data_IF_733378150764
#
_entry.id   IF_733378150764
#
_cell.length_a   1.000
_cell.length_b   1.000
_cell.length_c   1.000
_cell.angle_alpha   90.00
_cell.angle_beta   90.00
_cell.angle_gamma   90.00
#
_symmetry.space_group_name_H-M   'P 1'
#
loop_
_entity.id
_entity.type
_entity.pdbx_description
1 polymer ?
#
# COMPACT_ATOMS: atom_id res chain seq x y z
N UNK A 1 0.77 -9.90 -25.40
CA UNK A 1 0.41 -10.42 -24.44
C UNK A 1 -0.36 -9.98 -23.34
N UNK A 2 -1.42 -10.24 -22.87
CA UNK A 2 -2.43 -10.25 -21.68
C UNK A 2 -1.15 -10.39 -20.37
N UNK A 3 -1.39 -9.32 -19.43
CA UNK A 3 -0.64 -8.74 -18.51
C UNK A 3 -1.92 -8.74 -17.59
N UNK A 4 -1.17 -9.03 -15.84
CA UNK A 4 -2.02 -9.00 -14.75
C UNK A 4 -1.06 -7.94 -13.73
N UNK A 5 -1.66 -6.80 -12.91
CA UNK A 5 -0.80 -6.45 -12.04
C UNK A 5 -1.08 -7.03 -10.56
N UNK A 6 -0.05 -7.36 -10.23
CA UNK A 6 -0.05 -7.23 -8.42
C UNK A 6 0.79 -6.75 -7.62
N UNK A 7 -0.13 -6.47 -6.61
CA UNK A 7 0.81 -5.76 -5.26
C UNK A 7 0.56 -6.93 -4.02
N UNK A 8 1.40 -7.13 -3.37
CA UNK A 8 1.55 -7.67 -1.90
C UNK A 8 2.72 -6.75 -0.77
N UNK A 9 2.36 -6.97 0.29
CA UNK A 9 3.46 -6.14 1.00
C UNK A 9 4.03 -7.00 2.08
N UNK A 10 5.66 -7.41 2.62
CA UNK A 10 5.37 -8.26 3.63
C UNK A 10 6.16 -7.86 4.78
N UNK A 11 6.65 -7.86 5.98
CA UNK A 11 7.12 -7.72 6.73
C UNK A 11 7.48 -9.15 7.78
N UNK A 12 8.08 -8.64 8.87
CA UNK A 12 8.60 -10.44 10.10
C UNK A 12 6.81 -10.25 10.22
N UNK A 13 6.02 -10.13 10.61
CA UNK A 13 5.07 -10.62 10.78
C UNK A 13 3.97 -11.11 9.51
N UNK A 14 4.95 -11.90 8.57
CA UNK A 14 4.21 -12.13 7.63
C UNK A 14 3.47 -11.28 6.14
N UNK A 15 2.83 -11.87 5.12
CA UNK A 15 2.81 -10.99 3.94
C UNK A 15 1.33 -11.05 4.04
N UNK A 16 0.79 -9.57 3.28
CA UNK A 16 -0.77 -9.29 3.45
C UNK A 16 -0.76 -8.79 1.89
N UNK A 17 -2.11 -9.44 1.29
CA UNK A 17 -2.24 -9.91 -0.25
C UNK A 17 -1.94 -11.32 -0.63
N UNK A 18 -1.67 -11.36 -1.63
CA UNK A 18 -1.78 -10.71 -3.24
C UNK A 18 -3.44 -9.90 -3.37
N UNK A 19 -2.84 -8.74 -4.16
CA UNK A 19 -3.97 -7.84 -4.27
C UNK A 19 -3.82 -7.76 -5.88
N UNK A 20 -5.15 -7.84 -7.11
CA UNK A 20 -5.28 -8.18 -8.02
C UNK A 20 -5.66 -6.40 -8.33
N UNK A 21 -5.00 -6.48 -9.37
CA UNK A 21 -5.36 -4.69 -10.13
C UNK A 21 -5.79 -5.00 -11.50
N UNK A 22 -7.13 -4.96 -11.81
CA UNK A 22 -7.59 -4.49 -12.96
C UNK A 22 -6.50 -3.24 -13.83
N UNK A 23 -6.27 -4.07 -14.89
CA UNK A 23 -5.62 -2.39 -15.72
C UNK A 23 -4.00 -2.31 -15.23
N UNK A 24 -3.80 -0.96 -16.07
CA UNK A 24 -2.45 -0.26 -15.36
C UNK A 24 -2.55 0.60 -13.77
N UNK A 25 -1.78 0.19 -12.85
CA UNK A 25 -1.84 0.88 -11.82
C UNK A 25 -1.60 2.48 -12.19
N UNK A 26 -2.97 3.31 -11.62
CA UNK A 26 -2.53 4.64 -11.48
C UNK A 26 -2.54 5.04 -10.03
N UNK A 27 -2.12 6.91 -9.80
CA UNK A 27 -1.90 7.10 -8.33
C UNK A 27 -3.09 6.91 -8.02
N UNK A 28 -4.41 7.15 -8.47
CA UNK A 28 -5.77 7.16 -7.42
C UNK A 28 -6.06 5.39 -7.26
N UNK A 29 -5.90 4.54 -8.42
CA UNK A 29 -6.28 2.92 -7.74
C UNK A 29 -4.78 2.68 -6.90
N UNK A 30 -3.87 3.36 -7.01
CA UNK A 30 -2.91 3.01 -5.56
C UNK A 30 -3.54 3.63 -4.41
N UNK A 31 -3.62 4.75 -4.25
CA UNK A 31 -4.19 5.41 -3.10
C UNK A 31 -5.38 4.23 -2.55
N UNK A 32 -6.03 4.13 -3.54
CA UNK A 32 -7.68 3.32 -2.81
C UNK A 32 -7.18 1.95 -2.18
N UNK A 33 -6.51 1.32 -3.16
CA UNK A 33 -5.74 0.09 -2.66
C UNK A 33 -4.96 0.20 -1.49
N UNK A 34 -4.53 1.58 -0.76
CA UNK A 34 -3.88 1.47 0.25
C UNK A 34 -5.15 2.08 1.44
N UNK A 35 -5.99 2.54 1.16
CA UNK A 35 -6.62 3.33 1.93
C UNK A 35 -7.46 2.21 2.14
N UNK A 36 -8.44 1.23 1.14
CA UNK A 36 -9.51 0.49 1.49
C UNK A 36 -8.96 -1.01 2.30
N UNK A 37 -7.82 -1.45 1.39
CA UNK A 37 -6.96 -2.78 2.32
C UNK A 37 -5.95 -2.83 2.90
N UNK A 38 -5.07 -1.82 2.28
CA UNK A 38 -3.65 -2.42 2.75
C UNK A 38 -3.28 -1.97 4.07
N UNK A 39 -3.64 -0.40 4.78
CA UNK A 39 -3.81 -0.20 5.99
C UNK A 39 -4.89 -0.49 7.04
N UNK A 40 -6.03 -0.84 6.50
CA UNK A 40 -6.99 -1.70 7.66
C UNK A 40 -6.09 -2.99 7.96
N UNK A 41 -5.65 -3.81 7.21
CA UNK A 41 -4.89 -4.94 7.30
C UNK A 41 -3.36 -4.91 8.12
N UNK A 42 -2.67 -3.77 7.83
CA UNK A 42 -1.57 -3.06 8.67
C UNK A 42 -1.81 -2.90 10.22
N UNK A 43 -2.68 -2.13 10.06
CA UNK A 43 -3.29 -2.03 11.30
C UNK A 43 -4.02 -3.06 12.57
N UNK A 44 -4.78 -3.72 11.78
CA UNK A 44 -4.98 -5.34 12.46
C UNK A 44 -3.64 -5.87 12.50
N UNK A 45 -2.91 -5.99 11.86
CA UNK A 45 -1.44 -7.04 12.19
C UNK A 45 -1.13 -6.41 13.11
N UNK A 46 -0.73 -4.80 13.73
CA UNK A 46 -0.28 -4.58 14.19
C UNK A 46 -0.64 -3.62 15.60
N UNK A 47 -2.23 -4.64 16.00
CA UNK A 47 -3.20 -4.06 16.84
C UNK A 47 -3.25 -2.56 17.13
N UNK A 48 -3.78 -2.07 15.76
CA UNK A 48 -3.57 -0.59 15.57
C UNK A 48 -2.16 0.34 16.34
N UNK A 49 -1.60 -0.57 16.41
CA UNK A 49 -0.13 0.13 17.43
C UNK A 49 0.54 0.73 15.76
N UNK A 50 0.72 1.84 15.46
CA UNK A 50 1.52 1.83 13.97
C UNK A 50 3.07 2.99 14.81
N UNK A 51 3.35 3.05 15.58
CA UNK A 51 4.18 3.80 16.41
C UNK A 51 5.44 3.35 15.73
N UNK A 52 5.93 2.16 15.76
CA UNK A 52 6.98 1.79 15.30
C UNK A 52 6.76 1.00 13.71
N UNK A 53 5.95 1.15 13.17
CA UNK A 53 5.72 0.58 11.03
C UNK A 53 6.31 1.55 10.56
N UNK A 54 7.31 1.27 10.03
CA UNK A 54 7.79 1.95 8.42
C UNK A 54 7.19 1.46 7.40
N UNK A 55 6.65 2.46 6.76
CA UNK A 55 6.46 2.20 5.38
C UNK A 55 7.80 2.17 4.43
N UNK A 56 7.63 1.16 3.00
CA UNK A 56 8.74 1.44 2.29
C UNK A 56 8.20 1.21 1.25
N UNK A 57 8.24 1.46 0.09
CA UNK A 57 8.15 1.90 -1.42
C UNK A 57 8.92 1.96 -2.12
N UNK A 58 8.95 1.66 -4.10
CA UNK A 58 10.34 2.48 -4.47
C UNK A 58 9.73 3.50 -5.22
N UNK A 59 10.32 4.21 -6.15
CA UNK A 59 9.90 5.70 -6.50
C UNK A 59 9.03 5.53 -8.19
N UNK A 60 8.23 4.39 -8.15
CA UNK A 60 7.52 4.44 -8.94
C UNK A 60 6.42 5.48 -9.28
N UNK A 61 6.13 6.01 -10.84
CA UNK A 61 5.18 7.41 -10.85
C UNK A 61 3.82 7.44 -9.72
N UNK A 62 3.26 5.82 -9.73
CA UNK A 62 1.99 5.87 -9.25
C UNK A 62 1.90 5.94 -7.86
N UNK A 63 3.61 5.53 -7.24
CA UNK A 63 3.91 5.39 -5.62
C UNK A 63 4.44 7.04 -5.15
N UNK A 64 5.14 7.55 -6.17
CA UNK A 64 5.96 8.86 -5.85
C UNK A 64 4.32 10.35 -6.16
N UNK A 65 3.72 10.53 -6.34
CA UNK A 65 2.36 11.37 -7.06
C UNK A 65 2.15 11.96 -5.19
N UNK A 66 1.83 13.16 -5.76
CA UNK A 66 1.20 13.75 -4.13
C UNK A 66 0.87 13.52 -3.13
N UNK A 67 -0.91 12.54 -3.62
CA UNK A 67 -1.64 12.52 -3.45
C UNK A 67 -1.28 11.22 -2.44
N UNK A 68 -0.73 10.38 -3.18
CA UNK A 68 -0.36 8.46 -2.58
C UNK A 68 1.06 9.58 -1.37
N UNK A 69 1.58 10.36 -0.99
CA UNK A 69 2.35 10.58 -0.55
C UNK A 69 1.90 11.40 0.69
N UNK A 70 1.27 12.42 0.20
CA UNK A 70 0.33 12.55 1.69
C UNK A 70 -0.52 12.11 2.38
N UNK A 71 -0.94 11.19 2.00
CA UNK A 71 -2.00 10.18 2.12
C UNK A 71 -0.92 9.22 3.29
N UNK A 72 0.32 8.87 2.99
CA UNK A 72 1.20 7.76 3.56
C UNK A 72 1.67 8.41 4.89
N UNK A 73 1.82 9.88 4.56
CA UNK A 73 2.38 10.49 5.54
C UNK A 73 1.12 11.06 6.70
N UNK A 74 -0.03 10.71 6.30
CA UNK A 74 -1.31 11.21 7.53
C UNK A 74 -1.42 10.03 8.15
N UNK A 75 -0.99 8.32 7.19
CA UNK A 75 -0.70 7.24 8.04
C UNK A 75 0.13 7.06 8.67
N UNK A 76 1.30 6.63 8.57
CA UNK A 76 2.35 6.53 9.26
C UNK A 76 3.02 7.77 9.99
N UNK A 77 3.06 8.01 11.13
CA UNK A 77 3.69 9.67 11.79
C UNK A 77 4.83 9.20 11.89
#
# INVERSE_FOLDING_TARGET
PQKLNVWTRTCSRGTIGPFFIDGDLNAEKYENLLRDHIIPEIENLFDANMQNVSFQQDGAEPHFAVRVREFLNRAFP
#
